data_IF_213322688976
#
_entry.id   IF_213322688976
#
_cell.length_a   1.000
_cell.length_b   1.000
_cell.length_c   1.000
_cell.angle_alpha   90.00
_cell.angle_beta   90.00
_cell.angle_gamma   90.00
#
_symmetry.space_group_name_H-M   'P 1'
#
loop_
_entity.id
_entity.type
_entity.pdbx_description
1 polymer ?
#
# COMPACT_ATOMS: atom_id res chain seq x y z
N UNK A 1 55.13 -9.59 -13.27
CA UNK A 1 53.67 -9.45 -12.17
C UNK A 1 53.47 -7.89 -12.10
N UNK A 2 54.25 -6.72 -12.48
CA UNK A 2 53.68 -5.55 -11.94
C UNK A 2 52.57 -4.78 -13.29
N UNK A 3 52.59 -4.97 -13.94
CA UNK A 3 51.75 -4.94 -14.85
C UNK A 3 50.51 -5.41 -14.46
N UNK A 4 50.15 -7.01 -14.34
CA UNK A 4 49.12 -7.83 -13.57
C UNK A 4 48.57 -6.98 -12.73
N UNK A 5 48.99 -6.59 -11.39
CA UNK A 5 48.75 -6.11 -10.64
C UNK A 5 48.35 -4.59 -10.53
N UNK A 6 48.94 -3.83 -11.96
CA UNK A 6 48.44 -2.27 -12.09
C UNK A 6 46.85 -3.25 -12.83
N UNK A 7 46.73 -3.77 -13.55
CA UNK A 7 45.42 -3.69 -14.24
C UNK A 7 44.37 -4.34 -13.55
N UNK A 8 44.48 -5.47 -12.93
CA UNK A 8 43.66 -5.61 -11.16
C UNK A 8 42.99 -4.48 -10.47
N UNK A 9 44.41 -3.55 -9.90
CA UNK A 9 43.59 -2.55 -9.01
C UNK A 9 42.65 -1.47 -9.99
N UNK A 10 43.13 -1.22 -11.11
CA UNK A 10 41.98 -0.42 -12.10
C UNK A 10 40.53 -0.74 -12.15
N UNK A 11 40.66 -2.28 -12.38
CA UNK A 11 39.38 -3.22 -12.63
C UNK A 11 38.28 -2.74 -11.70
N UNK A 12 39.30 -3.42 -10.07
CA UNK A 12 37.88 -2.92 -9.06
C UNK A 12 37.19 -2.16 -8.92
N UNK A 13 38.10 -0.96 -9.13
CA UNK A 13 37.20 0.20 -8.39
C UNK A 13 35.91 0.12 -9.72
N UNK A 14 36.55 0.40 -10.69
CA UNK A 14 35.85 0.53 -11.81
C UNK A 14 34.06 -0.36 -11.72
N UNK A 15 34.51 -1.80 -11.52
CA UNK A 15 33.34 -2.80 -11.33
C UNK A 15 32.86 -2.30 -9.95
N UNK A 16 33.05 -1.64 -8.97
CA UNK A 16 32.76 -1.22 -8.08
C UNK A 16 31.78 -0.03 -8.43
N UNK A 17 32.05 1.26 -8.96
CA UNK A 17 31.82 2.25 -9.30
C UNK A 17 30.54 2.03 -10.15
N UNK A 18 30.16 0.82 -10.89
CA UNK A 18 29.05 0.36 -12.40
C UNK A 18 28.62 -0.23 -11.04
N UNK A 19 28.85 -1.43 -10.00
CA UNK A 19 27.80 -1.85 -9.03
C UNK A 19 27.17 -0.70 -8.50
N UNK A 20 27.42 0.42 -8.08
CA UNK A 20 27.34 1.48 -7.16
C UNK A 20 26.61 2.30 -8.18
N UNK A 21 26.49 2.66 -9.12
CA UNK A 21 25.36 2.95 -10.24
C UNK A 21 24.33 1.94 -10.65
N UNK A 22 24.46 0.42 -10.69
CA UNK A 22 23.80 0.50 -10.77
C UNK A 22 22.42 -0.05 -9.68
N UNK A 23 23.12 -0.20 -8.68
CA UNK A 23 22.61 -0.26 -7.66
C UNK A 23 21.75 1.19 -7.06
N UNK A 24 21.96 2.12 -7.97
CA UNK A 24 21.49 3.63 -7.71
C UNK A 24 20.16 3.71 -8.97
N UNK A 25 20.45 3.09 -9.87
CA UNK A 25 19.87 2.01 -11.30
C UNK A 25 18.23 1.59 -10.92
N UNK A 26 18.95 0.22 -9.79
CA UNK A 26 17.44 0.06 -9.18
C UNK A 26 17.09 1.11 -8.26
N UNK A 27 15.51 1.28 -8.62
CA UNK A 27 14.82 2.37 -7.67
C UNK A 27 14.70 1.56 -6.16
N UNK A 28 15.37 1.16 -5.20
CA UNK A 28 14.50 0.89 -4.16
C UNK A 28 13.48 1.62 -3.24
N UNK A 29 12.66 1.04 -3.99
CA UNK A 29 11.58 1.50 -3.63
C UNK A 29 10.89 1.30 -2.30
N UNK A 30 11.34 2.16 -1.27
CA UNK A 30 11.00 2.31 0.30
C UNK A 30 9.84 1.80 0.62
N UNK A 31 9.22 0.79 1.35
CA UNK A 31 8.04 0.54 1.61
C UNK A 31 7.12 1.87 1.77
N UNK A 32 5.87 1.97 1.15
CA UNK A 32 4.80 3.22 1.31
C UNK A 32 4.59 3.06 2.70
N UNK A 33 4.53 3.88 3.36
CA UNK A 33 3.86 3.72 5.10
C UNK A 33 2.38 4.29 4.51
N UNK A 34 1.45 3.45 5.34
CA UNK A 34 0.24 3.64 5.34
C UNK A 34 -0.78 3.69 6.69
N UNK A 35 -1.94 4.75 6.85
CA UNK A 35 -2.49 4.48 7.83
C UNK A 35 -3.84 5.14 7.70
N UNK A 36 -5.02 4.79 8.45
CA UNK A 36 -5.82 5.17 8.26
C UNK A 36 -6.54 6.23 9.15
N UNK A 37 -7.25 6.83 8.64
CA UNK A 37 -8.15 7.52 9.33
C UNK A 37 -9.72 8.12 9.45
N UNK A 38 -10.18 8.56 10.49
CA UNK A 38 -11.63 9.17 10.22
C UNK A 38 -12.29 7.91 10.06
N UNK A 39 -11.95 6.77 10.80
CA UNK A 39 -12.52 5.00 10.59
C UNK A 39 -13.91 5.18 11.36
N UNK A 40 -14.61 5.18 10.31
CA UNK A 40 -16.58 4.28 10.48
C UNK A 40 -17.15 3.40 9.86
N UNK A 41 -17.78 2.85 10.48
CA UNK A 41 -18.99 1.44 10.20
C UNK A 41 -20.45 2.07 10.23
N UNK A 42 -21.46 2.73 9.17
CA UNK A 42 -22.51 3.50 9.18
C UNK A 42 -23.29 2.62 8.80
N UNK A 43 -24.34 2.85 9.03
CA UNK A 43 -25.92 2.05 8.74
C UNK A 43 -26.35 2.00 7.43
N UNK A 44 -26.23 1.27 6.32
CA UNK A 44 -26.23 -0.53 6.46
C UNK A 44 -25.10 -1.52 6.48
N UNK A 45 -24.15 -0.51 6.98
CA UNK A 45 -22.59 -1.63 7.35
C UNK A 45 -21.42 -0.90 5.79
N UNK A 46 -21.72 0.15 5.59
CA UNK A 46 -20.83 1.05 4.88
C UNK A 46 -19.49 1.24 5.68
N UNK A 47 -18.47 0.37 5.14
CA UNK A 47 -17.05 0.83 6.18
C UNK A 47 -15.98 1.77 4.90
N UNK A 48 -16.02 2.90 6.52
CA UNK A 48 -15.66 4.33 5.35
C UNK A 48 -14.40 4.86 6.26
N UNK A 49 -13.17 5.13 5.64
CA UNK A 49 -11.98 5.89 6.54
C UNK A 49 -11.70 6.50 5.29
N UNK A 50 -10.75 7.28 5.57
CA UNK A 50 -9.51 7.57 4.55
C UNK A 50 -8.36 6.98 4.98
N UNK A 51 -7.69 6.76 3.36
CA UNK A 51 -6.54 6.29 3.97
C UNK A 51 -5.21 7.66 3.49
N UNK A 52 -4.43 7.70 4.37
CA UNK A 52 -2.98 8.34 4.28
C UNK A 52 -2.40 7.66 3.78
N UNK A 53 -1.38 8.01 2.62
CA UNK A 53 -0.28 7.09 2.43
C UNK A 53 0.76 8.15 2.43
N UNK A 54 1.95 8.19 2.84
CA UNK A 54 3.15 8.52 2.58
C UNK A 54 3.93 8.45 1.44
N UNK A 55 4.42 8.60 0.49
CA UNK A 55 5.02 8.59 -0.60
C UNK A 55 6.54 8.97 -0.82
N UNK A 56 7.87 8.12 -0.64
CA UNK A 56 8.77 9.16 -1.02
C UNK A 56 8.53 9.61 -2.43
N UNK A 57 8.89 10.51 -3.33
CA UNK A 57 9.25 10.82 -4.53
C UNK A 57 10.10 10.35 -5.35
N UNK A 58 9.57 9.42 -5.89
CA UNK A 58 10.06 8.74 -7.34
C UNK A 58 9.63 9.18 -8.68
N UNK A 59 10.63 9.93 -9.36
CA UNK A 59 9.78 10.78 -10.64
C UNK A 59 9.49 9.59 -11.18
N UNK A 60 8.18 10.04 -12.02
CA UNK A 60 7.80 9.72 -12.57
C UNK A 60 6.31 8.21 -12.62
N UNK A 61 5.84 8.06 -11.50
CA UNK A 61 5.22 7.09 -10.81
C UNK A 61 3.40 7.35 -10.63
N UNK A 62 2.86 5.81 -11.20
CA UNK A 62 1.82 6.09 -11.07
C UNK A 62 1.46 4.85 -10.10
N UNK A 63 0.07 5.36 -8.92
CA UNK A 63 -0.09 5.05 -8.10
C UNK A 63 -1.21 4.44 -8.02
N UNK A 64 -1.79 3.22 -8.09
CA UNK A 64 -2.85 2.32 -8.28
C UNK A 64 -2.75 1.82 -6.80
N UNK A 65 -4.03 1.75 -5.44
CA UNK A 65 -4.44 1.35 -5.00
C UNK A 65 -5.75 0.64 -5.15
N UNK A 66 -6.04 -0.94 -4.47
CA UNK A 66 -6.76 -1.55 -4.42
C UNK A 66 -7.04 -2.00 -2.93
N UNK A 67 -8.05 -2.07 -2.12
CA UNK A 67 -8.55 -2.22 -1.53
C UNK A 67 -9.48 -3.71 -1.44
N UNK A 68 -8.68 -4.45 -1.05
CA UNK A 68 -9.84 -5.98 -1.99
C UNK A 68 -10.72 -6.91 -0.81
N UNK A 69 -10.12 -6.85 0.43
CA UNK A 69 -10.41 -7.60 1.34
C UNK A 69 -9.98 -7.06 2.76
N UNK A 70 -10.50 -7.28 3.36
CA UNK A 70 -10.36 -6.82 4.99
C UNK A 70 -10.68 -8.28 5.87
N UNK A 71 -10.07 -8.25 7.12
CA UNK A 71 -10.31 -8.95 8.40
C UNK A 71 -10.74 -8.82 9.42
N UNK A 72 -11.41 -9.75 9.55
CA UNK A 72 -12.16 -9.82 11.03
C UNK A 72 -12.35 -10.78 12.10
N UNK A 73 -11.90 -10.57 13.10
CA UNK A 73 -11.28 -12.10 14.22
C UNK A 73 -10.65 -13.19 13.09
N UNK A 74 -9.71 -12.31 12.23
CA UNK A 74 -8.54 -13.84 12.05
C UNK A 74 -9.64 -14.28 10.26
N UNK A 75 -10.66 -13.97 9.86
CA UNK A 75 -11.78 -14.14 8.80
C UNK A 75 -11.74 -13.31 7.86
N UNK A 76 -11.22 -13.86 6.76
CA UNK A 76 -11.19 -12.50 5.55
C UNK A 76 -12.65 -12.96 5.28
N UNK A 77 -13.05 -11.22 4.55
CA UNK A 77 -14.02 -10.76 4.07
C UNK A 77 -13.69 -10.11 2.65
N UNK A 78 -14.56 -10.35 1.44
CA UNK A 78 -14.09 -9.88 0.21
C UNK A 78 -14.71 -8.26 0.15
N UNK A 79 -14.22 -7.40 0.19
CA UNK A 79 -14.95 -6.30 0.11
C UNK A 79 -16.01 -6.19 -1.28
N UNK A 80 -16.63 -5.30 -1.03
CA UNK A 80 -17.69 -4.62 -2.46
C UNK A 80 -18.04 -3.55 -2.32
N UNK A 81 -18.06 -3.02 -3.50
CA UNK A 81 -17.83 -3.46 -4.65
C UNK A 81 -15.95 -3.97 -4.51
N UNK A 82 -16.18 -5.04 -5.92
CA UNK A 82 -14.95 -5.90 -5.70
C UNK A 82 -13.48 -4.91 -5.87
N UNK A 83 -13.98 -4.00 -6.68
CA UNK A 83 -12.69 -3.10 -7.42
C UNK A 83 -12.51 -1.97 -7.31
N UNK A 84 -12.61 -1.67 -5.91
CA UNK A 84 -12.22 -0.23 -5.03
C UNK A 84 -10.61 0.28 -5.28
N UNK A 85 -10.51 1.09 -6.49
CA UNK A 85 -9.68 1.51 -7.41
C UNK A 85 -9.51 2.77 -6.90
N UNK A 86 -8.30 2.80 -6.90
CA UNK A 86 -7.76 4.81 -6.53
C UNK A 86 -6.70 4.87 -7.07
N UNK A 87 -6.86 5.65 -8.22
CA UNK A 87 -5.50 5.69 -8.70
C UNK A 87 -5.25 7.12 -8.78
N UNK A 88 -3.72 7.59 -8.45
CA UNK A 88 -3.21 9.16 -8.61
C UNK A 88 -2.47 9.01 -9.76
N UNK A 89 -1.41 10.00 -10.13
CA UNK A 89 -0.45 10.10 -10.76
C UNK A 89 0.12 11.25 -9.79
N UNK A 90 1.60 10.77 -9.39
CA UNK A 90 2.17 11.50 -7.93
C UNK A 90 2.12 10.69 -6.96
N UNK A 91 2.44 11.69 -5.97
CA UNK A 91 1.83 11.64 -4.10
C UNK A 91 0.67 11.81 -3.90
N UNK A 92 -0.20 10.81 -3.66
CA UNK A 92 -1.56 10.94 -2.83
C UNK A 92 -0.88 10.90 -1.58
N UNK A 93 -1.68 12.28 -0.83
CA UNK A 93 -1.86 12.41 0.87
C UNK A 93 -2.89 11.82 1.93
N UNK A 94 -4.04 11.90 0.94
CA UNK A 94 -4.82 11.14 1.80
C UNK A 94 -6.22 11.10 0.58
N UNK A 95 -7.10 10.09 0.63
CA UNK A 95 -8.47 9.45 0.13
C UNK A 95 -9.24 8.48 0.65
N UNK A 96 -10.44 9.44 0.47
CA UNK A 96 -11.53 8.24 0.93
C UNK A 96 -11.78 7.51 0.51
N UNK A 97 -11.57 6.60 1.15
CA UNK A 97 -12.27 4.71 1.25
C UNK A 97 -13.73 4.41 1.86
N UNK A 98 -14.23 3.76 0.84
CA UNK A 98 -15.91 3.14 1.17
C UNK A 98 -16.06 1.61 0.39
N UNK A 99 -16.81 0.74 1.46
CA UNK A 99 -16.61 -0.52 1.12
C UNK A 99 -18.05 -1.04 1.75
N UNK A 100 -19.01 -1.90 1.30
CA UNK A 100 -20.04 -2.56 2.28
C UNK A 100 -19.54 -3.74 2.75
N UNK A 101 -19.54 -4.02 3.53
CA UNK A 101 -19.81 -4.89 5.39
C UNK A 101 -20.37 -5.77 4.79
N UNK A 102 -20.23 -7.03 4.66
CA UNK A 102 -21.72 -8.54 4.83
C UNK A 102 -22.36 -7.66 5.58
N UNK A 103 -23.68 -8.17 5.36
CA UNK A 103 -24.78 -7.79 5.98
C UNK A 103 -24.84 -8.55 7.23
N UNK A 104 -24.84 -10.50 7.48
CA UNK A 104 -25.00 -10.87 8.43
C UNK A 104 -23.32 -10.70 9.00
N UNK A 105 -22.83 -10.04 8.57
CA UNK A 105 -21.37 -9.23 9.78
C UNK A 105 -21.74 -8.15 10.08
N UNK A 106 -22.19 -7.60 9.64
CA UNK A 106 -22.60 -6.17 10.36
C UNK A 106 -23.76 -6.04 11.35
N UNK A 107 -24.92 -6.91 10.94
CA UNK A 107 -25.62 -7.45 12.15
C UNK A 107 -25.37 -8.12 13.91
N UNK A 108 -23.55 -8.90 13.32
CA UNK A 108 -23.03 -9.22 14.50
C UNK A 108 -22.05 -8.22 15.12
N UNK A 109 -21.75 -7.10 14.50
CA UNK A 109 -21.16 -6.52 15.26
C UNK A 109 -21.77 -4.96 15.77
N UNK A 110 -23.04 -5.15 15.03
CA UNK A 110 -23.65 -3.65 15.26
C UNK A 110 -24.00 -3.40 16.63
N UNK A 111 -23.92 -4.28 18.05
CA UNK A 111 -24.06 -4.08 19.56
C UNK A 111 -22.47 -3.40 19.46
N UNK A 112 -21.21 -3.36 18.83
CA UNK A 112 -20.22 -3.00 19.16
C UNK A 112 -20.02 -1.91 18.87
N UNK A 113 -19.23 -1.30 19.80
CA UNK A 113 -18.60 0.16 19.95
C UNK A 113 -17.63 0.44 19.10
N UNK A 114 -16.51 -0.30 19.27
CA UNK A 114 -15.35 -0.72 17.96
C UNK A 114 -15.33 -2.07 17.55
N UNK A 115 -15.04 -1.74 16.33
CA UNK A 115 -14.76 -3.10 15.82
C UNK A 115 -13.63 -3.11 15.24
N UNK A 116 -12.52 -3.92 15.68
CA UNK A 116 -11.21 -3.72 14.83
C UNK A 116 -11.00 -4.64 13.80
N UNK A 117 -10.87 -4.28 12.43
CA UNK A 117 -10.57 -4.55 11.13
C UNK A 117 -9.01 -3.89 10.56
N UNK A 118 -8.96 -5.18 10.07
CA UNK A 118 -7.24 -5.36 9.07
C UNK A 118 -7.74 -5.10 7.84
N UNK A 119 -7.28 -4.02 7.66
CA UNK A 119 -7.76 -3.89 5.80
C UNK A 119 -6.44 -4.34 4.90
N UNK A 120 -6.83 -5.05 3.97
CA UNK A 120 -5.60 -5.36 3.22
C UNK A 120 -5.63 -4.39 1.65
N UNK A 121 -4.85 -3.90 1.31
CA UNK A 121 -4.37 -2.76 0.32
C UNK A 121 -3.26 -3.43 -0.70
N UNK A 122 -3.98 -3.48 -1.68
CA UNK A 122 -2.47 -4.18 -2.90
C UNK A 122 -2.72 -2.74 -3.46
N UNK A 123 -0.89 -2.79 -3.33
CA UNK A 123 -0.81 -1.06 -4.90
C UNK A 123 0.17 -1.80 -5.52
N UNK A 124 -0.41 -1.40 -6.76
CA UNK A 124 0.50 -1.49 -8.26
C UNK A 124 0.99 -0.46 -8.13
N UNK A 125 2.50 0.05 -8.60
CA UNK A 125 3.25 1.23 -8.88
C UNK A 125 3.45 0.89 -10.35
N UNK A 126 3.04 1.78 -11.63
CA UNK A 126 3.84 1.83 -12.47
C UNK A 126 4.72 2.76 -12.69
N UNK A 127 5.89 2.80 -13.13
CA UNK A 127 7.08 3.65 -13.58
C UNK A 127 7.17 4.27 -14.79
N UNK A 128 7.75 5.27 -14.79
CA UNK A 128 8.02 5.75 -15.80
C UNK A 128 9.24 5.22 -16.95
N UNK A 129 10.01 4.43 -16.31
CA UNK A 129 10.61 3.13 -16.87
C UNK A 129 10.14 1.39 -17.29
N UNK A 130 8.87 2.08 -17.29
CA UNK A 130 8.02 0.50 -17.40
C UNK A 130 7.81 -0.19 -16.91
N UNK A 131 8.03 -0.02 -15.84
CA UNK A 131 8.45 -1.36 -14.70
C UNK A 131 7.19 -1.34 -13.82
N UNK A 132 7.03 -2.61 -13.44
CA UNK A 132 5.38 -2.81 -13.02
C UNK A 132 5.40 -4.10 -11.43
N UNK A 133 5.31 -2.95 -9.97
CA UNK A 133 5.34 -3.22 -8.78
C UNK A 133 3.90 -3.11 -8.06
N UNK A 134 4.11 -4.66 -7.40
CA UNK A 134 3.43 -5.27 -7.00
C UNK A 134 3.58 -4.98 -5.46
N UNK A 135 3.24 -4.71 -4.25
CA UNK A 135 3.11 -4.50 -3.08
C UNK A 135 1.64 -4.82 -2.36
N UNK A 136 1.54 -5.56 -1.34
CA UNK A 136 0.48 -5.73 -0.29
C UNK A 136 0.45 -5.15 1.08
N UNK A 137 0.10 -4.49 1.45
CA UNK A 137 -0.09 -3.71 2.70
C UNK A 137 -1.27 -4.11 3.89
N UNK A 138 -0.86 -4.69 4.70
CA UNK A 138 -1.57 -4.69 5.82
C UNK A 138 -2.40 -3.72 7.07
N UNK A 139 -3.29 -3.20 7.33
CA UNK A 139 -3.30 -2.02 7.98
C UNK A 139 -4.25 -2.37 9.25
N UNK A 140 -3.90 -2.29 10.31
CA UNK A 140 -5.16 -2.53 11.67
C UNK A 140 -5.32 -1.04 11.98
N UNK A 141 -6.82 -1.46 12.40
CA UNK A 141 -7.24 -0.34 12.81
C UNK A 141 -8.76 -0.67 13.34
N UNK A 142 -9.17 0.60 14.55
CA UNK A 142 -10.11 0.49 15.25
C UNK A 142 -11.32 1.20 14.15
N UNK A 143 -12.75 0.65 13.86
CA UNK A 143 -13.45 1.33 13.40
C UNK A 143 -14.98 1.97 14.50
N UNK A 144 -15.25 2.81 14.44
CA UNK A 144 -16.62 3.34 15.07
C UNK A 144 -17.64 3.09 14.53
N UNK A 145 -19.02 2.17 15.24
CA UNK A 145 -20.12 2.15 14.80
C UNK A 145 -20.98 3.24 14.92
N UNK A 146 -21.06 3.97 13.55
CA UNK A 146 -22.08 4.88 13.87
C UNK A 146 -23.21 5.09 13.40
N UNK A 147 -24.93 4.87 14.23
CA UNK A 147 -26.31 4.58 14.07
C UNK A 147 -26.54 5.94 14.00
N UNK A 148 -27.48 5.89 13.08
CA UNK A 148 -28.72 7.17 13.04
C UNK A 148 -29.87 6.93 13.22
#
# INVERSE_FOLDING_TARGET
MRVKAVLISLTLPMIFVILVALGAIIPYYQPIQMSITNAKIVYPGIVSFELKAVIHDYFGCFYYFNVTKFLYNNKSYAVRPENSFYSFDGKPNSFSVGFYMPSKLFAKTESDKNIPLTIIVNVTIITSLNQIIHRVYTIDYNFTVVKY
#
